data_IF_554045219340
#
_entry.id   IF_554045219340
#
_cell.length_a   1.000
_cell.length_b   1.000
_cell.length_c   1.000
_cell.angle_alpha   90.00
_cell.angle_beta   90.00
_cell.angle_gamma   90.00
#
_symmetry.space_group_name_H-M   'P 1'
#
loop_
_entity.id
_entity.type
_entity.pdbx_description
1 polymer ?
#
# COMPACT_ATOMS: atom_id res chain seq x y z
N UNK A 1 -14.58 -38.59 1.22
CA UNK A 1 -15.59 -37.39 1.69
C UNK A 1 -14.28 -36.82 2.86
N UNK A 2 -13.36 -35.71 2.77
CA UNK A 2 -12.79 -35.24 3.49
C UNK A 2 -13.91 -34.48 4.89
N UNK A 3 -13.63 -35.41 6.32
CA UNK A 3 -13.69 -34.94 7.38
C UNK A 3 -14.09 -33.70 7.60
N UNK A 4 -14.80 -32.78 8.13
CA UNK A 4 -15.13 -31.11 8.47
C UNK A 4 -13.61 -30.50 8.92
N UNK A 5 -13.47 -31.44 10.18
CA UNK A 5 -12.00 -31.37 10.83
C UNK A 5 -11.13 -31.44 9.84
N UNK A 6 -10.98 -32.01 8.55
CA UNK A 6 -9.47 -31.95 7.94
C UNK A 6 -9.72 -30.73 7.25
N UNK A 7 -11.17 -30.50 6.51
CA UNK A 7 -11.18 -28.63 5.82
C UNK A 7 -10.85 -27.84 6.63
N UNK A 8 -11.19 -27.57 7.97
CA UNK A 8 -10.95 -26.90 8.78
C UNK A 8 -9.43 -26.60 9.04
N UNK A 9 -8.51 -27.76 8.94
CA UNK A 9 -7.05 -27.81 9.14
C UNK A 9 -6.71 -27.57 8.16
N UNK A 10 -7.00 -28.15 6.68
CA UNK A 10 -6.57 -27.28 5.27
C UNK A 10 -6.78 -26.01 5.39
N UNK A 11 -7.35 -25.54 5.48
CA UNK A 11 -8.03 -23.91 6.10
C UNK A 11 -7.22 -22.75 7.00
N UNK A 12 -7.02 -23.64 8.01
CA UNK A 12 -5.86 -22.99 8.88
C UNK A 12 -4.81 -22.94 8.16
N UNK A 13 -4.14 -23.66 7.30
CA UNK A 13 -2.75 -24.08 6.54
C UNK A 13 -2.77 -22.63 5.54
N UNK A 14 -3.74 -22.50 5.23
CA UNK A 14 -4.06 -21.07 4.25
C UNK A 14 -4.16 -20.06 5.09
N UNK A 15 -4.37 -19.70 6.50
CA UNK A 15 -4.24 -18.10 6.77
C UNK A 15 -3.24 -17.67 6.35
N UNK A 16 -4.15 -16.21 5.89
CA UNK A 16 -2.91 -15.46 5.47
C UNK A 16 -2.35 -14.98 6.81
N UNK A 17 -0.79 -14.85 7.03
CA UNK A 17 -0.14 -14.82 8.16
C UNK A 17 -0.03 -12.98 7.83
N UNK A 18 -0.48 -11.68 8.95
CA UNK A 18 -0.26 -10.95 8.90
C UNK A 18 1.56 -10.59 9.22
N UNK A 19 1.58 -9.66 8.37
CA UNK A 19 3.14 -9.32 8.03
C UNK A 19 3.75 -9.31 9.60
N UNK A 20 2.87 -7.80 10.29
CA UNK A 20 3.56 -7.55 11.70
C UNK A 20 3.52 -8.73 12.90
N UNK A 21 3.02 -9.80 12.58
CA UNK A 21 2.91 -10.95 13.38
C UNK A 21 4.25 -11.38 12.86
N UNK A 22 4.38 -12.05 12.25
CA UNK A 22 5.69 -12.26 11.79
C UNK A 22 7.22 -11.48 12.32
N UNK A 23 7.24 -10.48 12.04
CA UNK A 23 8.01 -9.70 12.99
C UNK A 23 8.21 -9.44 14.14
N UNK A 24 7.33 -9.23 15.00
CA UNK A 24 7.26 -9.25 16.32
C UNK A 24 7.31 -10.56 16.74
N UNK A 25 6.81 -11.79 15.93
CA UNK A 25 7.47 -13.02 16.59
C UNK A 25 9.33 -13.37 16.20
N UNK A 26 9.68 -12.86 15.46
CA UNK A 26 11.24 -12.47 15.27
C UNK A 26 11.64 -11.86 16.23
N UNK A 27 11.38 -10.69 16.99
CA UNK A 27 11.59 -9.95 17.46
C UNK A 27 12.14 -10.85 19.01
N UNK A 28 10.43 -11.32 19.37
CA UNK A 28 10.48 -12.35 20.99
C UNK A 28 11.36 -13.32 20.73
N UNK A 29 11.58 -13.65 19.58
CA UNK A 29 12.48 -15.39 19.47
C UNK A 29 14.20 -14.65 19.41
N UNK A 30 14.56 -12.83 19.77
CA UNK A 30 15.54 -12.93 19.03
C UNK A 30 16.59 -12.82 17.86
N UNK A 31 15.37 -12.55 17.29
CA UNK A 31 16.16 -13.17 15.76
C UNK A 31 16.52 -14.43 15.11
N UNK A 32 15.66 -15.41 16.15
CA UNK A 32 16.12 -17.14 15.68
C UNK A 32 14.79 -17.14 14.45
N UNK A 33 15.55 -17.52 12.87
CA UNK A 33 14.74 -17.58 12.10
C UNK A 33 14.33 -19.28 12.71
N UNK A 34 15.08 -20.05 12.52
CA UNK A 34 14.75 -21.52 12.45
C UNK A 34 13.34 -21.93 13.34
N UNK A 35 12.86 -21.09 13.99
CA UNK A 35 11.42 -21.18 14.83
C UNK A 35 10.25 -20.63 14.39
N UNK A 36 10.51 -19.89 13.46
CA UNK A 36 9.83 -19.22 12.22
C UNK A 36 9.47 -20.43 11.29
N UNK A 37 10.61 -20.77 10.69
CA UNK A 37 10.55 -21.70 9.78
C UNK A 37 9.81 -22.90 10.20
N UNK A 38 9.78 -23.49 11.26
CA UNK A 38 8.91 -24.78 12.03
C UNK A 38 7.70 -24.61 12.17
N UNK A 39 7.70 -23.09 12.43
CA UNK A 39 6.04 -22.26 12.64
C UNK A 39 5.17 -21.87 11.42
N UNK A 40 5.98 -21.86 10.43
CA UNK A 40 5.78 -21.35 9.19
C UNK A 40 5.99 -22.58 7.89
N UNK A 41 6.45 -23.77 8.19
CA UNK A 41 6.69 -25.05 7.68
C UNK A 41 6.08 -25.12 6.50
N UNK A 42 4.48 -24.63 6.32
CA UNK A 42 3.99 -24.83 4.76
C UNK A 42 4.58 -23.74 3.76
N UNK A 43 5.21 -22.29 4.37
CA UNK A 43 5.60 -21.54 3.16
C UNK A 43 7.32 -21.31 3.50
N UNK A 44 7.59 -20.88 2.08
CA UNK A 44 9.27 -21.28 1.56
C UNK A 44 9.92 -19.90 2.74
N UNK A 45 11.78 -20.52 2.36
CA UNK A 45 11.86 -19.23 3.62
C UNK A 45 11.82 -18.01 2.68
N UNK A 46 12.24 -18.12 1.40
CA UNK A 46 11.67 -16.64 0.96
C UNK A 46 10.26 -16.09 1.36
N UNK A 47 9.34 -16.56 1.61
CA UNK A 47 8.05 -15.96 1.40
C UNK A 47 8.22 -15.65 3.35
N UNK A 48 8.84 -16.33 4.00
CA UNK A 48 8.60 -15.66 5.30
C UNK A 48 9.82 -14.75 5.73
N UNK A 49 10.73 -14.51 5.07
CA UNK A 49 12.25 -13.82 5.13
C UNK A 49 10.99 -12.36 4.81
N UNK A 50 10.28 -12.44 3.12
CA UNK A 50 9.32 -11.04 2.83
C UNK A 50 8.44 -10.98 4.11
N UNK A 51 7.97 -11.80 4.17
CA UNK A 51 6.74 -11.31 5.68
C UNK A 51 7.49 -10.36 6.75
N UNK A 52 8.78 -11.28 7.03
CA UNK A 52 8.88 -10.24 8.81
C UNK A 52 9.34 -9.01 7.99
N UNK A 53 10.37 -8.71 6.15
CA UNK A 53 10.59 -7.51 5.73
C UNK A 53 9.88 -6.31 5.93
N UNK A 54 8.42 -7.27 5.55
CA UNK A 54 7.35 -6.60 5.20
C UNK A 54 6.75 -5.49 6.47
N UNK A 55 6.46 -6.56 7.58
CA UNK A 55 6.17 -6.40 9.33
C UNK A 55 7.19 -5.27 9.99
N UNK A 56 8.77 -5.54 9.29
CA UNK A 56 9.51 -4.62 9.80
C UNK A 56 9.64 -3.02 9.46
N UNK A 57 8.94 -2.97 7.79
CA UNK A 57 8.79 -1.97 7.12
C UNK A 57 7.46 -1.42 7.30
N UNK A 58 6.36 -2.25 8.26
CA UNK A 58 5.65 -1.39 8.79
C UNK A 58 5.98 -0.38 10.04
N UNK A 59 6.43 -1.10 11.02
CA UNK A 59 7.37 -0.89 12.51
C UNK A 59 8.15 0.72 12.08
N UNK A 60 8.82 0.20 10.83
CA UNK A 60 9.77 1.20 10.68
C UNK A 60 8.75 2.52 9.74
N UNK A 61 8.10 2.32 9.68
CA UNK A 61 7.05 3.73 8.81
C UNK A 61 7.74 3.56 7.58
N UNK A 62 8.42 2.96 6.71
CA UNK A 62 8.97 2.36 5.48
C UNK A 62 8.06 1.03 5.00
N UNK A 63 7.27 1.02 5.92
CA UNK A 63 6.01 0.28 4.31
C UNK A 63 5.39 1.42 3.30
N UNK A 64 6.37 1.34 2.00
CA UNK A 64 6.09 2.26 0.57
C UNK A 64 4.61 1.97 0.73
N UNK A 65 3.76 1.28 1.14
CA UNK A 65 2.32 0.44 0.48
C UNK A 65 1.75 0.24 1.34
N UNK A 66 1.23 0.80 2.97
CA UNK A 66 0.88 0.24 3.73
C UNK A 66 -0.40 1.29 3.34
N UNK A 67 -1.81 0.03 2.94
CA UNK A 67 -2.75 0.85 2.38
C UNK A 67 -3.12 1.50 3.54
N UNK A 68 -3.43 2.97 3.40
CA UNK A 68 -3.84 3.65 4.29
C UNK A 68 -5.24 3.78 3.39
N UNK A 69 -6.02 3.18 4.36
CA UNK A 69 -7.72 3.35 3.63
C UNK A 69 -7.66 4.61 3.93
N UNK A 70 -8.33 5.21 2.29
CA UNK A 70 -8.81 6.49 2.39
C UNK A 70 -10.11 6.28 2.76
N UNK A 71 -10.43 7.78 3.95
CA UNK A 71 -11.73 7.84 4.25
C UNK A 71 -12.55 8.22 2.55
N UNK A 72 -14.16 8.08 2.37
CA UNK A 72 -14.34 8.95 1.08
C UNK A 72 -14.08 10.24 0.77
N UNK A 73 -14.03 10.99 2.02
CA UNK A 73 -13.40 12.29 1.67
C UNK A 73 -12.37 12.67 1.08
N UNK A 74 -11.14 11.56 1.59
CA UNK A 74 -9.65 11.85 1.17
C UNK A 74 -9.71 11.00 -0.28
N UNK A 75 -11.02 10.44 -0.64
CA UNK A 75 -10.56 9.94 -2.17
C UNK A 75 -11.40 10.64 -3.02
N UNK A 76 -12.27 11.65 -2.21
CA UNK A 76 -12.60 13.00 -3.13
C UNK A 76 -11.68 14.33 -3.17
N UNK A 77 -10.81 14.46 -1.99
CA UNK A 77 -10.04 15.69 -2.12
C UNK A 77 -8.87 15.01 -3.61
N UNK A 78 -8.53 13.55 -3.37
CA UNK A 78 -7.41 13.01 -4.70
C UNK A 78 -7.95 13.31 -5.80
N UNK A 79 -9.48 13.54 -6.06
CA UNK A 79 -10.05 13.55 -7.53
C UNK A 79 -9.96 14.65 -7.85
N UNK A 80 -10.59 15.35 -6.93
CA UNK A 80 -10.11 17.05 -7.23
C UNK A 80 -8.98 17.42 -7.04
N UNK A 81 -7.60 16.92 -7.00
CA UNK A 81 -6.76 17.41 -6.82
C UNK A 81 -6.16 16.75 -8.67
N UNK A 82 -6.87 15.85 -8.95
CA UNK A 82 -6.29 15.81 -10.31
C UNK A 82 -7.00 16.76 -10.89
N UNK A 83 -7.73 17.60 -11.28
CA UNK A 83 -8.35 18.53 -11.61
C UNK A 83 -7.87 19.89 -11.32
N UNK A 84 -7.29 20.04 -9.96
CA UNK A 84 -6.68 21.35 -9.66
C UNK A 84 -5.02 21.29 -10.35
N UNK A 85 -4.89 20.16 -10.02
CA UNK A 85 -3.30 20.19 -10.26
C UNK A 85 -3.00 19.94 -12.24
N UNK A 86 -3.95 19.41 -12.61
CA UNK A 86 -3.55 18.99 -13.63
C UNK A 86 -3.00 17.82 -14.36
N UNK A 87 -3.22 16.46 -13.52
CA UNK A 87 -2.83 15.62 -13.81
C UNK A 87 -3.14 14.71 -12.49
N UNK A 88 -3.14 12.78 -13.05
CA UNK A 88 -2.60 11.94 -12.13
C UNK A 88 -1.62 11.78 -11.13
N UNK A 89 -0.19 12.04 -11.81
CA UNK A 89 0.99 12.30 -11.29
C UNK A 89 1.13 13.16 -10.28
N UNK A 90 0.31 14.16 -10.48
CA UNK A 90 0.49 15.65 -9.45
C UNK A 90 -0.46 15.19 -8.33
N UNK A 91 -1.49 15.00 -8.01
CA UNK A 91 -2.50 14.90 -7.47
C UNK A 91 -2.09 13.42 -6.39
N UNK A 92 -1.38 12.28 -7.26
CA UNK A 92 -0.83 11.20 -6.58
C UNK A 92 0.61 11.50 -5.33
N UNK A 93 1.12 12.40 -5.69
CA UNK A 93 2.04 13.30 -5.06
C UNK A 93 1.80 13.97 -4.36
N UNK A 94 0.54 14.99 -4.31
CA UNK A 94 0.20 15.71 -3.46
C UNK A 94 -0.44 14.94 -2.50
N UNK A 95 -1.18 13.70 -2.62
CA UNK A 95 -2.10 12.98 -1.78
C UNK A 95 -1.29 11.89 -1.16
N UNK A 96 0.19 12.04 -1.66
CA UNK A 96 1.38 10.91 -0.79
C UNK A 96 0.30 9.04 -1.47
N UNK A 97 -0.29 9.06 -2.64
CA UNK A 97 -0.68 7.71 -3.20
C UNK A 97 -0.01 7.38 -4.92
N UNK A 98 -0.27 5.87 -4.46
CA UNK A 98 -0.11 5.71 -6.13
C UNK A 98 -1.08 5.86 -7.70
N UNK A 99 -0.07 6.36 -8.49
CA UNK A 99 -0.96 6.88 -9.95
C UNK A 99 -1.82 5.63 -9.80
N UNK A 100 -2.10 4.41 -9.43
CA UNK A 100 -3.11 3.19 -10.30
C UNK A 100 -3.99 3.43 -8.68
N UNK A 101 -4.03 4.02 -7.46
CA UNK A 101 -4.91 4.12 -6.72
C UNK A 101 -6.14 5.56 -7.34
N UNK A 102 -4.99 6.47 -7.60
CA UNK A 102 -5.81 7.69 -8.70
C UNK A 102 -6.37 7.11 -9.59
N UNK A 103 -6.51 6.28 -10.82
CA UNK A 103 -6.48 5.85 -12.06
C UNK A 103 -7.90 5.12 -11.73
N UNK A 104 -7.70 4.22 -10.16
CA UNK A 104 -8.79 3.65 -9.85
C UNK A 104 -10.24 4.25 -9.39
N UNK A 105 -9.96 5.32 -8.87
CA UNK A 105 -11.08 5.88 -8.39
C UNK A 105 -11.50 7.01 -9.24
N UNK A 106 -10.46 7.70 -10.17
CA UNK A 106 -11.38 8.29 -11.24
C UNK A 106 -12.35 7.42 -12.16
N UNK A 107 -12.14 5.75 -12.28
CA UNK A 107 -12.96 4.83 -13.03
C UNK A 107 -13.96 4.73 -12.62
N UNK A 108 -13.75 4.88 -10.91
CA UNK A 108 -14.81 3.77 -9.78
C UNK A 108 -15.97 5.45 -9.93
N UNK A 109 -15.33 6.55 -10.02
CA UNK A 109 -16.10 7.80 -10.06
C UNK A 109 -16.58 7.73 -11.60
N UNK A 110 -16.91 7.61 -12.86
CA UNK A 110 -17.12 7.40 -14.00
C UNK A 110 -15.77 8.50 -14.64
N UNK A 111 -15.55 9.12 -14.30
CA UNK A 111 -13.90 10.30 -15.08
C UNK A 111 -13.61 9.08 -15.87
N UNK A 112 -13.81 9.34 -17.30
CA UNK A 112 -13.04 8.49 -18.53
C UNK A 112 -12.36 9.63 -19.42
N UNK A 113 -12.18 11.05 -18.95
CA UNK A 113 -11.47 12.56 -19.48
C UNK A 113 -10.65 12.94 -18.29
N UNK A 114 -9.66 13.07 -17.92
CA UNK A 114 -8.73 13.61 -16.72
C UNK A 114 -7.50 14.58 -17.92
N UNK A 115 -7.47 15.92 -16.94
CA UNK A 115 -6.00 16.38 -17.36
C UNK A 115 -4.80 15.65 -17.57
N UNK A 116 -4.00 15.31 -18.83
CA UNK A 116 -2.66 15.24 -18.84
C UNK A 116 -1.45 16.08 -17.92
N UNK A 117 -0.77 15.42 -17.49
CA UNK A 117 0.56 16.45 -17.54
C UNK A 117 1.06 16.61 -18.75
N UNK A 118 1.42 18.38 -17.98
CA UNK A 118 1.70 18.67 -19.64
C UNK A 118 3.89 17.92 -19.46
N UNK A 119 4.12 17.77 -20.58
CA UNK A 119 5.57 17.86 -20.78
C UNK A 119 6.06 19.10 -20.86
N UNK A 120 5.56 20.39 -20.95
CA UNK A 120 6.71 21.61 -21.20
C UNK A 120 7.18 21.71 -19.97
N UNK A 121 8.59 22.60 -19.36
CA UNK A 121 9.38 22.37 -18.39
C UNK A 121 8.99 23.51 -17.69
N UNK A 122 7.90 24.73 -18.31
CA UNK A 122 7.55 25.76 -17.44
C UNK A 122 6.51 25.61 -16.85
N UNK A 123 5.13 24.40 -17.25
CA UNK A 123 4.12 23.87 -16.44
C UNK A 123 4.25 23.12 -15.57
N UNK A 124 5.47 22.54 -15.67
CA UNK A 124 5.93 20.80 -14.39
C UNK A 124 6.54 21.65 -13.50
N UNK A 125 7.38 22.92 -13.63
CA UNK A 125 7.37 23.73 -12.51
C UNK A 125 6.52 24.34 -11.75
N UNK A 126 5.80 24.97 -12.63
CA UNK A 126 4.32 25.57 -11.55
C UNK A 126 3.22 24.32 -11.17
N UNK A 127 3.39 23.17 -11.63
CA UNK A 127 2.52 21.96 -11.04
C UNK A 127 3.07 21.65 -9.55
N UNK A 128 4.69 21.48 -9.80
CA UNK A 128 5.51 21.29 -8.66
C UNK A 128 5.45 22.31 -7.83
N UNK A 129 5.18 23.17 -7.91
CA UNK A 129 5.17 24.62 -6.63
C UNK A 129 3.33 24.09 -6.35
N UNK A 130 2.49 24.13 -7.48
CA UNK A 130 1.08 23.63 -6.70
C UNK A 130 1.12 22.59 -5.91
N UNK A 131 1.79 21.80 -5.85
CA UNK A 131 1.85 20.11 -5.20
C UNK A 131 2.70 20.64 -3.79
N UNK A 132 3.92 21.39 -3.88
CA UNK A 132 3.98 21.85 -2.50
C UNK A 132 3.60 22.97 -1.77
N UNK A 133 2.73 23.74 -2.38
CA UNK A 133 1.69 24.45 -1.49
C UNK A 133 1.00 23.59 -1.24
N UNK A 134 0.20 22.52 -1.41
CA UNK A 134 -1.30 22.18 -1.16
C UNK A 134 -0.20 20.99 0.01
N UNK A 135 0.67 20.05 -0.07
CA UNK A 135 1.48 19.29 0.83
C UNK A 135 2.11 20.86 2.36
N UNK A 136 2.19 21.93 1.91
CA UNK A 136 2.51 22.71 3.13
C UNK A 136 1.10 22.97 4.15
N UNK A 137 -0.15 22.67 3.42
CA UNK A 137 -1.26 23.53 3.89
C UNK A 137 -2.07 22.09 4.55
N UNK A 138 -1.73 20.80 4.08
CA UNK A 138 -2.32 19.70 4.66
C UNK A 138 -1.61 19.66 5.95
#
# INVERSE_FOLDING_TARGET
>A
MASHRELELDQSLHRQIPPLEAYHRLEQLHGVWECLYERYGWLTESHVRALVEAGRALVEGRARNASRRLSPAEEQGVVDAVFSLGGVAYAARAAGVTDRLVLKLLRERGHTEWPRASRRPADVAAARERVAATRRAA
#
